data_IF_448369256092
#
_entry.id   IF_448369256092
#
_cell.length_a   1.000
_cell.length_b   1.000
_cell.length_c   1.000
_cell.angle_alpha   90.00
_cell.angle_beta   90.00
_cell.angle_gamma   90.00
#
_symmetry.space_group_name_H-M   'P 1'
#
loop_
_entity.id
_entity.type
_entity.pdbx_description
1 polymer ?
#
# COMPACT_ATOMS: atom_id res chain seq x y z
N UNK A 1 13.25 -8.89 3.32
CA UNK A 1 13.15 -8.99 1.26
C UNK A 1 12.72 -7.57 1.13
N UNK A 2 13.45 -7.22 -0.03
CA UNK A 2 12.67 -5.68 -0.91
C UNK A 2 11.51 -6.13 -1.81
N UNK A 3 10.71 -5.32 -1.79
CA UNK A 3 9.22 -4.65 -1.92
C UNK A 3 9.29 -3.76 -2.84
N UNK A 4 9.00 -4.16 -4.36
CA UNK A 4 9.21 -2.67 -5.27
C UNK A 4 7.67 -2.89 -5.97
N UNK A 5 6.88 -2.10 -5.89
CA UNK A 5 5.66 -1.92 -6.89
C UNK A 5 5.73 -0.45 -7.49
N UNK A 6 5.11 -0.25 -8.09
CA UNK A 6 4.44 0.81 -9.02
C UNK A 6 3.62 1.05 -9.88
N UNK A 7 2.82 2.32 -9.78
CA UNK A 7 2.10 2.55 -11.16
C UNK A 7 2.03 3.83 -11.73
N UNK A 8 2.13 4.30 -12.97
CA UNK A 8 1.79 5.66 -13.59
C UNK A 8 0.54 6.23 -13.48
N UNK A 9 0.14 7.33 -13.15
CA UNK A 9 -0.47 8.40 -13.30
C UNK A 9 -0.36 9.23 -14.35
N UNK A 10 -1.21 9.19 -15.13
CA UNK A 10 -1.52 9.97 -16.48
C UNK A 10 -1.95 11.78 -16.19
N UNK A 11 -1.06 12.45 -15.06
CA UNK A 11 -1.39 13.68 -14.42
C UNK A 11 0.01 14.14 -14.13
N UNK A 12 0.64 15.67 -14.12
CA UNK A 12 1.80 16.32 -13.71
C UNK A 12 1.96 16.17 -12.27
N UNK A 13 3.18 15.83 -11.58
CA UNK A 13 3.12 15.50 -10.46
C UNK A 13 2.90 16.93 -9.60
N UNK A 14 2.63 18.29 -9.83
CA UNK A 14 2.26 19.14 -9.13
C UNK A 14 0.31 18.90 -8.79
N UNK A 15 0.09 17.91 -9.57
CA UNK A 15 -1.27 17.56 -9.43
C UNK A 15 -1.57 16.37 -8.50
N UNK A 16 -0.75 15.51 -8.64
CA UNK A 16 -0.44 13.95 -7.74
C UNK A 16 -0.34 13.94 -6.42
N UNK A 17 0.83 15.25 -6.70
CA UNK A 17 1.82 15.22 -5.21
C UNK A 17 1.00 15.63 -3.75
N UNK A 18 -0.07 16.66 -4.11
CA UNK A 18 -0.78 17.01 -3.41
C UNK A 18 -2.12 16.58 -2.80
N UNK A 19 -2.48 15.67 -4.02
CA UNK A 19 -3.82 14.37 -3.46
C UNK A 19 -3.07 13.38 -2.56
N UNK A 20 -1.81 12.60 -3.55
CA UNK A 20 -1.23 11.92 -2.51
C UNK A 20 -1.29 12.42 -0.85
N UNK A 21 -0.26 13.77 -0.67
CA UNK A 21 -0.04 13.99 0.81
C UNK A 21 -2.02 14.27 1.73
N UNK A 22 -2.72 14.57 0.98
CA UNK A 22 -3.87 15.17 1.46
C UNK A 22 -4.97 13.64 1.84
N UNK A 23 -4.16 12.44 1.51
CA UNK A 23 -4.57 10.88 1.57
C UNK A 23 -3.88 10.34 2.73
N UNK A 24 -2.74 10.70 3.37
CA UNK A 24 -2.35 10.50 4.30
C UNK A 24 -2.77 10.10 5.57
N UNK A 25 -3.96 11.25 6.21
CA UNK A 25 -4.59 10.43 7.31
C UNK A 25 -5.51 9.23 7.08
N UNK A 26 -6.02 9.05 6.20
CA UNK A 26 -6.83 7.50 5.32
C UNK A 26 -5.71 6.54 5.16
N UNK A 27 -4.66 6.60 5.63
CA UNK A 27 -3.48 5.68 4.76
C UNK A 27 -3.97 4.49 5.63
N UNK A 28 -4.29 4.28 7.12
CA UNK A 28 -4.66 2.97 7.78
C UNK A 28 -5.76 1.71 7.24
N UNK A 29 -6.89 3.16 7.11
CA UNK A 29 -8.24 2.25 6.56
C UNK A 29 -7.89 1.39 5.07
N UNK A 30 -7.09 1.83 3.77
CA UNK A 30 -6.86 1.23 2.75
C UNK A 30 -5.72 0.15 2.85
N UNK A 31 -4.54 0.42 4.00
CA UNK A 31 -3.97 -0.32 4.14
C UNK A 31 -4.39 -2.05 4.94
N UNK A 32 -5.78 -1.52 5.99
CA UNK A 32 -6.70 -3.14 5.94
C UNK A 32 -7.44 -3.65 5.08
N UNK A 33 -8.25 -2.66 4.18
CA UNK A 33 -8.63 -3.23 2.71
C UNK A 33 -8.05 -4.10 2.10
N UNK A 34 -6.74 -3.30 1.40
CA UNK A 34 -5.93 -3.80 0.48
C UNK A 34 -5.37 -5.13 1.12
N UNK A 35 -4.84 -5.42 2.37
CA UNK A 35 -4.83 -7.08 2.96
C UNK A 35 -6.11 -7.93 3.40
N UNK A 36 -7.20 -7.50 3.72
CA UNK A 36 -8.09 -8.15 3.04
C UNK A 36 -8.34 -8.86 1.79
N UNK A 37 -7.81 -8.02 0.88
CA UNK A 37 -8.17 -8.32 -0.55
C UNK A 37 -6.77 -9.10 -0.97
N UNK A 38 -6.00 -9.41 -0.20
CA UNK A 38 -4.99 -9.94 -0.22
C UNK A 38 -4.87 -11.66 -0.47
N UNK A 39 -5.23 -11.40 0.92
CA UNK A 39 -5.83 -12.66 1.78
C UNK A 39 -6.99 -13.44 0.97
N UNK A 40 -8.18 -12.90 0.38
CA UNK A 40 -9.23 -13.24 -0.46
C UNK A 40 -8.84 -14.00 -1.88
N UNK A 41 -7.77 -13.50 -2.28
CA UNK A 41 -7.38 -13.82 -3.78
C UNK A 41 -6.64 -15.18 -3.64
N UNK A 42 -6.10 -15.56 -2.19
CA UNK A 42 -5.48 -16.85 -2.30
C UNK A 42 -6.25 -17.99 -1.02
N UNK A 43 -7.48 -17.50 -0.57
CA UNK A 43 -8.09 -18.41 -0.30
C UNK A 43 -9.13 -19.21 -1.13
N UNK A 44 -9.10 -18.57 -1.86
CA UNK A 44 -9.65 -19.39 -3.61
C UNK A 44 -8.35 -20.36 -3.90
N UNK A 45 -7.18 -20.44 -3.56
CA UNK A 45 -6.41 -21.26 -3.70
C UNK A 45 -5.88 -22.09 -3.18
N UNK A 46 -6.56 -23.00 -2.20
CA UNK A 46 -6.59 -23.51 -1.47
C UNK A 46 -5.00 -24.29 -0.16
N UNK A 47 -5.30 -23.45 0.65
CA UNK A 47 -4.31 -23.71 2.58
C UNK A 47 -5.27 -23.78 3.46
N UNK A 48 -5.32 -25.12 3.78
CA UNK A 48 -5.96 -25.61 5.15
C UNK A 48 -4.87 -25.04 6.39
N UNK A 49 -4.59 -23.62 6.33
CA UNK A 49 -4.04 -23.26 7.48
C UNK A 49 -4.05 -22.08 7.86
N UNK A 50 -4.84 -21.06 8.13
CA UNK A 50 -4.71 -19.59 7.86
C UNK A 50 -3.75 -18.80 8.89
N UNK A 51 -2.91 -18.29 8.15
CA UNK A 51 -1.63 -17.52 9.37
C UNK A 51 -2.78 -16.10 9.01
N UNK A 52 -4.34 -16.23 9.89
CA UNK A 52 -4.90 -14.78 9.78
C UNK A 52 -4.37 -13.88 10.82
N UNK A 53 -3.64 -12.64 10.30
CA UNK A 53 -3.42 -11.71 11.15
C UNK A 53 -4.90 -10.84 10.64
N UNK A 54 -5.87 -11.17 11.90
CA UNK A 54 -7.34 -10.17 11.77
C UNK A 54 -7.39 -8.81 11.46
N UNK A 55 -5.96 -8.10 11.25
CA UNK A 55 -6.04 -6.69 11.41
C UNK A 55 -4.42 -6.26 11.42
N UNK A 56 -4.37 -5.07 10.54
CA UNK A 56 -3.19 -4.77 10.47
C UNK A 56 -3.08 -3.21 10.28
N UNK A 57 -2.08 -2.60 11.40
CA UNK A 57 -2.17 -1.27 11.35
C UNK A 57 -0.89 -0.60 10.96
N UNK A 58 -1.40 0.07 9.79
CA UNK A 58 -0.58 1.18 9.28
C UNK A 58 -0.07 2.54 9.93
N UNK A 59 1.25 3.10 10.38
CA UNK A 59 1.18 4.04 10.84
C UNK A 59 2.55 5.16 9.46
N UNK A 60 2.02 6.23 9.55
CA UNK A 60 2.95 7.51 8.48
C UNK A 60 3.34 8.32 8.82
N UNK A 61 4.74 8.43 8.67
CA UNK A 61 5.70 9.23 9.31
C UNK A 61 5.63 10.56 8.41
N UNK A 62 6.46 11.67 8.87
CA UNK A 62 6.06 12.85 7.85
C UNK A 62 6.60 12.64 6.61
N UNK A 63 5.88 13.37 5.51
CA UNK A 63 6.83 13.69 4.41
C UNK A 63 7.85 14.22 4.07
N UNK A 64 8.72 13.15 3.14
CA UNK A 64 10.03 14.15 2.80
C UNK A 64 10.16 14.65 1.31
N UNK A 65 9.91 15.48 1.14
CA UNK A 65 10.54 16.22 -0.39
C UNK A 65 12.00 16.24 -0.77
N UNK A 66 12.17 15.54 -2.23
CA UNK A 66 13.17 15.39 -2.94
C UNK A 66 13.21 16.46 -3.61
N UNK A 67 14.26 16.72 -4.67
CA UNK A 67 13.82 17.43 -5.76
C UNK A 67 13.30 16.78 -7.17
N UNK A 68 12.96 15.46 -7.00
CA UNK A 68 12.29 14.94 -7.91
C UNK A 68 10.97 14.12 -7.56
N UNK A 69 11.15 13.81 -6.28
CA UNK A 69 10.25 12.88 -5.76
C UNK A 69 9.60 13.02 -4.29
N UNK A 70 8.38 13.16 -3.70
CA UNK A 70 7.97 13.05 -2.20
C UNK A 70 7.52 11.90 -1.96
N UNK A 71 8.05 11.23 -0.53
CA UNK A 71 7.71 9.98 -0.27
C UNK A 71 7.31 10.35 1.22
N UNK A 72 6.63 9.38 1.44
CA UNK A 72 6.06 9.22 2.98
C UNK A 72 6.46 7.77 3.52
N UNK A 73 7.68 7.99 4.83
CA UNK A 73 7.90 6.43 5.51
C UNK A 73 6.37 5.88 6.04
N UNK A 74 6.16 4.84 5.84
CA UNK A 74 5.18 3.92 6.45
C UNK A 74 5.81 2.70 7.35
N UNK A 75 5.33 2.27 8.24
CA UNK A 75 5.21 1.24 8.98
C UNK A 75 3.94 0.40 8.73
N UNK A 76 3.71 -0.85 8.33
CA UNK A 76 2.83 -1.79 8.52
C UNK A 76 3.29 -3.18 9.01
N UNK A 77 2.30 -3.58 10.04
CA UNK A 77 2.44 -4.08 10.74
C UNK A 77 0.55 -4.89 11.03
N UNK A 78 1.24 -6.10 10.74
CA UNK A 78 -0.01 -7.40 11.39
C UNK A 78 -0.50 -6.97 12.73
N UNK A 79 -1.38 -6.86 13.48
CA UNK A 79 -1.84 -7.01 14.69
C UNK A 79 -1.94 -8.13 15.08
N UNK A 80 -1.83 -8.83 16.09
CA UNK A 80 -1.57 -9.60 16.66
C UNK A 80 -0.18 -10.38 17.58
N UNK A 81 -0.10 -11.28 18.11
CA UNK A 81 1.59 -11.71 18.65
C UNK A 81 2.25 -11.51 17.50
N UNK A 82 3.14 -10.20 17.87
CA UNK A 82 3.79 -9.62 17.03
C UNK A 82 5.28 -10.21 16.58
N UNK A 83 5.46 -11.66 17.16
CA UNK A 83 6.43 -12.37 16.55
C UNK A 83 6.61 -13.52 15.51
N UNK A 84 4.81 -13.33 15.92
CA UNK A 84 4.55 -14.84 14.57
C UNK A 84 4.05 -14.17 13.08
N UNK A 85 4.40 -12.59 13.30
CA UNK A 85 3.32 -11.71 12.51
C UNK A 85 4.35 -11.10 11.36
N UNK A 86 4.26 -10.86 9.55
CA UNK A 86 5.30 -10.41 9.52
C UNK A 86 5.30 -8.67 9.70
N UNK A 87 5.96 -7.66 8.83
CA UNK A 87 6.25 -5.81 8.88
C UNK A 87 6.67 -5.74 7.39
N UNK A 88 6.30 -4.72 7.57
CA UNK A 88 7.12 -4.12 6.17
C UNK A 88 7.48 -2.70 6.80
N UNK A 89 8.56 -2.45 6.43
CA UNK A 89 8.94 -0.78 6.38
C UNK A 89 9.17 -0.27 5.24
N UNK A 90 8.69 0.95 4.50
CA UNK A 90 8.42 1.54 3.34
C UNK A 90 8.14 2.91 3.19
N UNK A 91 8.48 3.03 1.98
CA UNK A 91 8.00 4.50 1.64
C UNK A 91 7.02 4.40 0.78
N UNK A 92 5.62 5.03 0.58
CA UNK A 92 5.22 5.37 -0.75
C UNK A 92 5.64 6.23 -1.11
N UNK A 93 5.28 6.37 -2.27
CA UNK A 93 6.58 7.65 -3.64
C UNK A 93 5.69 8.08 -4.35
N UNK A 94 5.64 9.27 -4.57
CA UNK A 94 5.08 10.08 -5.96
C UNK A 94 6.68 10.50 -6.54
N UNK A 95 7.31 10.15 -8.16
CA UNK A 95 8.04 10.77 -8.56
C UNK A 95 7.81 11.57 -9.80
N UNK A 96 8.13 12.54 -10.06
CA UNK A 96 7.77 12.93 -11.38
C UNK A 96 8.99 12.54 -12.17
N UNK A 97 8.00 11.89 -13.49
CA UNK A 97 8.36 11.22 -14.81
C UNK A 97 8.24 11.99 -15.57
N UNK A 98 7.53 12.91 -16.49
CA UNK A 98 7.56 13.67 -17.35
C UNK A 98 6.24 14.89 -16.97
N UNK A 99 6.38 16.02 -17.94
CA UNK A 99 5.08 16.61 -17.66
C UNK A 99 3.58 16.72 -17.57
N UNK A 100 3.22 15.25 -17.88
CA UNK A 100 1.83 15.01 -17.67
C UNK A 100 1.84 13.59 -16.71
N UNK A 101 2.90 13.35 -16.38
CA UNK A 101 3.40 11.63 -16.07
C UNK A 101 4.01 11.61 -14.77
N UNK A 102 3.35 10.78 -13.35
CA UNK A 102 3.53 10.89 -12.24
C UNK A 102 3.63 9.22 -12.00
N UNK A 103 4.75 9.00 -11.17
CA UNK A 103 5.18 7.48 -11.11
C UNK A 103 4.51 7.84 -9.22
N UNK A 104 3.27 6.36 -9.30
CA UNK A 104 3.34 6.32 -7.44
C UNK A 104 4.10 5.18 -7.46
N UNK A 105 4.87 5.31 -6.69
CA UNK A 105 5.14 3.55 -5.96
C UNK A 105 5.30 3.05 -4.67
N UNK A 106 5.62 2.15 -4.24
CA UNK A 106 6.35 1.76 -2.94
C UNK A 106 7.41 1.04 -3.18
N UNK A 107 8.36 1.39 -2.17
CA UNK A 107 9.51 0.54 -2.18
C UNK A 107 9.80 0.27 -0.85
N UNK A 108 10.17 -0.80 -0.02
CA UNK A 108 10.36 -1.39 1.34
C UNK A 108 11.30 -2.80 1.31
N UNK A 109 11.36 -2.70 2.56
CA UNK A 109 11.73 -4.43 3.36
C UNK A 109 11.08 -4.89 4.39
N UNK A 110 9.96 -6.14 3.49
CA UNK A 110 9.41 -6.76 4.50
C UNK A 110 9.99 -8.26 5.38
N UNK A 111 9.62 -7.91 6.27
CA UNK A 111 10.23 -9.03 7.54
C UNK A 111 9.18 -9.92 7.64
N UNK A 112 9.32 -11.35 7.29
CA UNK A 112 8.86 -12.61 7.56
C UNK A 112 8.86 -12.93 9.30
N UNK A 113 7.85 -13.42 9.96
CA UNK A 113 8.26 -13.94 10.99
C UNK A 113 8.92 -14.95 11.26
N UNK A 114 9.84 -14.94 12.53
CA UNK A 114 10.37 -15.97 12.99
C UNK A 114 9.74 -17.02 13.56
N UNK A 115 8.97 -18.28 13.14
CA UNK A 115 8.77 -19.69 13.60
C UNK A 115 9.02 -20.65 12.87
N UNK A 116 9.90 -21.58 13.60
CA UNK A 116 10.66 -22.94 12.83
C UNK A 116 9.34 -23.89 12.84
N UNK A 117 9.39 -24.47 11.61
CA UNK A 117 8.32 -25.54 11.01
C UNK A 117 7.75 -25.23 9.88
N UNK A 118 7.80 -25.74 8.73
CA UNK A 118 7.59 -25.58 7.63
C UNK A 118 7.60 -24.19 6.79
N UNK A 119 8.74 -23.46 6.83
CA UNK A 119 8.99 -22.41 6.47
C UNK A 119 9.38 -22.02 5.06
N UNK A 120 9.17 -23.07 4.04
CA UNK A 120 10.14 -22.80 2.63
C UNK A 120 8.74 -22.21 1.74
N UNK A 121 7.22 -23.19 2.50
CA UNK A 121 6.13 -23.25 1.29
C UNK A 121 5.27 -21.94 1.87
N UNK A 122 5.30 -21.85 3.24
CA UNK A 122 4.42 -20.81 4.01
C UNK A 122 5.19 -19.46 3.79
N UNK A 123 6.96 -19.63 3.44
CA UNK A 123 7.35 -18.22 3.27
C UNK A 123 7.06 -17.74 2.00
N UNK A 124 6.70 -18.67 0.59
CA UNK A 124 6.72 -18.14 -0.51
C UNK A 124 5.32 -17.87 -0.40
N UNK A 125 3.51 -18.49 0.15
CA UNK A 125 2.58 -18.07 0.16
C UNK A 125 2.24 -16.70 0.37
N UNK A 126 3.01 -16.19 2.16
CA UNK A 126 2.83 -15.18 2.78
C UNK A 126 3.82 -14.31 1.76
N UNK A 127 4.96 -14.44 0.98
CA UNK A 127 5.27 -13.27 -0.45
C UNK A 127 4.07 -13.05 -1.16
N UNK A 128 4.08 -14.18 -1.28
CA UNK A 128 3.04 -13.90 -2.62
C UNK A 128 1.92 -12.85 -1.88
N UNK A 129 1.50 -13.14 -0.77
CA UNK A 129 -0.02 -12.55 -0.24
C UNK A 129 0.61 -10.82 0.22
N UNK A 130 2.39 -10.63 0.50
CA UNK A 130 2.55 -9.56 0.84
C UNK A 130 2.66 -8.61 -0.59
N UNK A 131 3.14 -9.40 -2.01
CA UNK A 131 2.87 -8.97 -3.36
C UNK A 131 1.55 -8.58 -3.38
N UNK A 132 0.71 -9.44 -3.51
CA UNK A 132 -0.73 -8.95 -3.92
C UNK A 132 -0.99 -7.79 -2.81
N UNK A 133 -1.27 -7.35 -1.57
CA UNK A 133 -1.63 -6.75 -0.76
C UNK A 133 -0.70 -5.76 -1.00
N UNK A 134 0.97 -5.49 -1.36
CA UNK A 134 1.36 -3.90 -1.63
C UNK A 134 0.74 -3.52 -2.92
N UNK A 135 0.38 -4.37 -4.43
CA UNK A 135 -0.10 -4.06 -5.63
C UNK A 135 -1.71 -3.59 -5.30
N UNK A 136 -2.65 -3.99 -4.13
CA UNK A 136 -3.36 -3.49 -4.39
C UNK A 136 -3.62 -1.94 -2.95
N UNK A 137 -2.66 -2.11 -2.77
CA UNK A 137 -2.50 -0.67 -1.85
C UNK A 137 -1.70 -0.16 -2.42
N UNK A 138 -1.71 -0.19 -3.14
CA UNK A 138 -0.91 0.87 -4.44
C UNK A 138 -1.71 1.46 -5.82
N UNK A 139 -2.48 0.20 -5.93
CA UNK A 139 -3.34 0.68 -7.01
C UNK A 139 -5.19 1.46 -6.73
N UNK A 140 -5.22 1.28 -5.00
CA UNK A 140 -6.10 1.85 -4.63
C UNK A 140 -5.59 3.31 -4.52
N UNK A 141 -3.90 3.59 -3.83
CA UNK A 141 -3.68 4.89 -3.91
C UNK A 141 -3.97 5.81 -5.17
N UNK A 142 -3.66 5.33 -6.13
CA UNK A 142 -3.73 5.69 -7.82
C UNK A 142 -5.47 6.07 -8.10
N UNK A 143 -6.02 4.92 -7.93
CA UNK A 143 -6.84 5.27 -7.92
C UNK A 143 -8.13 6.31 -7.48
N UNK A 144 -7.77 6.20 -6.26
CA UNK A 144 -8.23 7.47 -5.45
C UNK A 144 -7.26 8.82 -5.75
N UNK A 145 -6.03 8.97 -5.86
CA UNK A 145 -5.94 10.27 -6.75
C UNK A 145 -6.48 10.45 -8.06
N UNK A 146 -7.01 9.41 -8.37
CA UNK A 146 -7.83 9.35 -9.64
C UNK A 146 -8.77 9.87 -9.23
N UNK A 147 -10.04 9.60 -9.01
CA UNK A 147 -11.35 10.48 -8.27
C UNK A 147 -11.17 11.27 -7.77
N UNK A 148 -10.12 11.74 -7.05
CA UNK A 148 -10.12 13.01 -5.78
C UNK A 148 -9.25 14.40 -7.25
N UNK A 149 -8.93 13.95 -8.22
CA UNK A 149 -8.60 14.76 -9.33
C UNK A 149 -10.21 14.73 -10.60
N UNK A 150 -10.43 13.89 -10.63
CA UNK A 150 -11.94 14.20 -11.60
C UNK A 150 -12.46 15.16 -10.72
N UNK A 151 -13.34 15.74 -11.54
CA UNK A 151 -13.91 17.12 -10.80
C UNK A 151 -15.28 16.77 -10.30
N UNK A 152 -15.08 16.80 -8.79
CA UNK A 152 -16.16 16.64 -8.02
C UNK A 152 -17.76 17.18 -8.42
N UNK A 153 -18.09 16.33 -9.15
CA UNK A 153 -19.71 17.05 -9.44
C UNK A 153 -20.41 17.62 -7.98
N UNK A 154 -20.37 18.57 -7.92
CA UNK A 154 -21.25 19.19 -6.48
C UNK A 154 -22.64 19.13 -6.91
N UNK A 155 -23.83 18.76 -6.48
CA UNK A 155 -25.48 18.60 -7.17
C UNK A 155 -25.76 19.85 -6.08
N UNK A 156 -25.98 21.32 -7.14
CA UNK A 156 -25.71 22.29 -6.60
C UNK A 156 -27.43 22.30 -5.71
N UNK A 157 -28.00 22.31 -4.35
CA UNK A 157 -28.81 22.70 -4.41
C UNK A 157 -29.90 23.76 -4.61
N UNK A 158 -30.39 23.67 -5.69
CA UNK A 158 -31.85 24.28 -6.06
C UNK A 158 -32.53 24.95 -4.36
N UNK A 159 -32.24 26.45 -4.17
CA UNK A 159 -32.86 27.04 -3.14
C UNK A 159 -34.34 26.82 -3.56
#
# INVERSE_FOLDING_TARGET
MFVYYYIHVERPFEEVEPALLRMIPGLRGWAEDAYRDGEHLHTRVGTRGGILAKSVEVTAGSPVRGASETWIPIRWEATGAPSLFPSLEADVVAAYVGASLTQIALRGTYQAPFGRVGEALDRALLHRIAEASVKAFVDRIAESIGSDLLPRVTEGRAR
#
